data_IF_312272512532
#
_entry.id   IF_312272512532
#
_cell.length_a   1.000
_cell.length_b   1.000
_cell.length_c   1.000
_cell.angle_alpha   90.00
_cell.angle_beta   90.00
_cell.angle_gamma   90.00
#
_symmetry.space_group_name_H-M   'P 1'
#
loop_
_entity.id
_entity.type
_entity.pdbx_description
1 polymer ?
#
# COMPACT_ATOMS: atom_id res chain seq x y z
N UNK A 1 0.71 -30.57 -13.72
CA UNK A 1 -0.03 -31.76 -14.50
C UNK A 1 -1.34 -31.48 -15.06
N UNK A 2 -2.07 -31.50 -13.23
CA UNK A 2 -3.48 -31.32 -13.79
C UNK A 2 -4.25 -30.00 -14.59
N UNK A 3 -3.34 -29.26 -14.69
CA UNK A 3 -3.98 -28.23 -15.61
C UNK A 3 -4.15 -28.02 -17.02
N UNK A 4 -3.48 -29.11 -17.34
CA UNK A 4 -3.48 -29.33 -18.82
C UNK A 4 -4.85 -30.47 -19.04
N UNK A 5 -4.74 -31.33 -18.02
CA UNK A 5 -5.89 -32.38 -17.96
C UNK A 5 -7.01 -31.96 -18.19
N UNK A 6 -7.45 -30.81 -17.39
CA UNK A 6 -8.75 -30.29 -16.82
C UNK A 6 -8.54 -29.25 -18.31
N UNK A 7 -8.13 -28.75 -18.76
CA UNK A 7 -8.10 -27.76 -20.29
C UNK A 7 -8.24 -29.17 -21.79
N UNK A 8 -7.78 -30.15 -21.24
CA UNK A 8 -8.51 -31.24 -22.52
C UNK A 8 -9.90 -31.67 -22.18
N UNK A 9 -10.44 -31.82 -21.08
CA UNK A 9 -11.75 -32.78 -20.40
C UNK A 9 -12.80 -31.41 -21.08
N UNK A 10 -12.16 -29.74 -20.98
CA UNK A 10 -12.86 -28.80 -21.23
C UNK A 10 -12.58 -28.62 -22.83
N UNK A 11 -12.42 -29.22 -23.33
CA UNK A 11 -12.30 -29.22 -24.86
C UNK A 11 -11.71 -27.60 -25.41
N UNK A 12 -10.89 -27.09 -24.55
CA UNK A 12 -10.26 -25.48 -24.36
C UNK A 12 -9.45 -25.90 -25.52
N UNK A 13 -9.25 -24.97 -26.74
CA UNK A 13 -8.61 -24.87 -27.88
C UNK A 13 -7.38 -24.15 -27.67
N UNK A 14 -7.37 -23.30 -26.56
CA UNK A 14 -5.59 -22.77 -26.12
C UNK A 14 -6.24 -22.71 -24.16
N UNK A 15 -4.55 -23.03 -24.04
CA UNK A 15 -4.05 -22.72 -22.67
C UNK A 15 -3.37 -21.63 -22.29
N UNK A 16 -3.00 -21.13 -20.95
CA UNK A 16 -2.26 -19.69 -20.99
C UNK A 16 -1.40 -20.76 -20.19
N UNK A 17 0.28 -20.52 -20.68
CA UNK A 17 1.76 -20.93 -20.42
C UNK A 17 2.35 -20.08 -20.16
N UNK A 18 3.54 -20.22 -19.45
CA UNK A 18 4.65 -19.43 -19.55
C UNK A 18 5.66 -20.41 -19.84
N UNK A 19 6.83 -19.80 -21.18
CA UNK A 19 7.17 -20.79 -22.19
C UNK A 19 8.66 -20.39 -21.61
N UNK A 20 9.96 -21.46 -20.97
CA UNK A 20 10.74 -21.36 -20.69
C UNK A 20 11.82 -22.01 -21.67
N UNK A 21 11.98 -21.20 -22.72
CA UNK A 21 12.79 -21.51 -23.92
C UNK A 21 13.77 -21.89 -23.73
N UNK A 22 14.61 -20.81 -22.88
CA UNK A 22 16.39 -20.04 -22.34
C UNK A 22 16.75 -21.60 -22.01
N UNK A 23 16.22 -23.03 -21.42
CA UNK A 23 16.50 -24.00 -20.45
C UNK A 23 17.48 -24.97 -21.01
N UNK A 24 18.55 -25.24 -20.65
CA UNK A 24 19.15 -26.66 -20.89
C UNK A 24 18.52 -27.74 -21.10
N UNK A 25 18.14 -28.71 -21.44
CA UNK A 25 17.76 -30.17 -21.48
C UNK A 25 18.30 -30.42 -19.87
N UNK A 26 19.63 -30.18 -19.19
CA UNK A 26 19.85 -30.72 -17.88
C UNK A 26 18.55 -29.71 -16.96
N UNK A 27 18.99 -28.21 -17.23
CA UNK A 27 18.42 -27.42 -16.46
C UNK A 27 16.51 -27.52 -16.52
N UNK A 28 15.88 -28.04 -17.56
CA UNK A 28 14.68 -28.25 -17.41
C UNK A 28 13.92 -29.28 -16.65
N UNK A 29 15.49 -30.33 -16.85
CA UNK A 29 15.40 -31.81 -15.62
C UNK A 29 15.43 -30.98 -13.86
N UNK A 30 16.39 -30.32 -14.22
CA UNK A 30 16.15 -29.61 -12.82
C UNK A 30 15.52 -28.92 -12.28
N UNK A 31 14.78 -27.89 -13.30
CA UNK A 31 13.62 -27.25 -12.98
C UNK A 31 12.73 -28.09 -12.07
N UNK A 32 11.68 -29.01 -13.03
CA UNK A 32 11.04 -29.87 -12.91
C UNK A 32 10.70 -30.70 -11.13
N UNK A 33 12.38 -31.01 -11.18
CA UNK A 33 12.90 -31.28 -9.47
C UNK A 33 12.46 -30.65 -9.07
N UNK A 34 12.76 -29.49 -8.73
CA UNK A 34 12.69 -28.22 -8.35
C UNK A 34 10.97 -27.72 -7.89
N UNK A 35 10.18 -27.46 -9.01
CA UNK A 35 8.70 -27.71 -8.41
C UNK A 35 8.15 -28.25 -7.97
N UNK A 36 8.46 -29.53 -8.42
CA UNK A 36 8.15 -30.50 -7.18
C UNK A 36 8.54 -30.80 -5.99
N UNK A 37 9.64 -30.06 -5.59
CA UNK A 37 10.07 -30.10 -4.04
C UNK A 37 8.89 -29.06 -3.66
N UNK A 38 9.73 -27.53 -4.28
CA UNK A 38 8.83 -26.65 -3.75
C UNK A 38 7.27 -26.69 -3.32
N UNK A 39 6.96 -27.27 -3.97
CA UNK A 39 5.22 -27.28 -3.87
C UNK A 39 4.79 -28.69 -2.77
N UNK A 40 6.34 -29.14 -2.29
CA UNK A 40 6.00 -29.86 -1.02
C UNK A 40 6.85 -29.09 0.11
N UNK A 41 7.44 -28.16 -0.23
CA UNK A 41 7.84 -27.26 1.06
C UNK A 41 6.98 -26.50 1.48
N UNK A 42 5.74 -26.24 0.36
CA UNK A 42 4.56 -25.13 0.65
C UNK A 42 4.03 -25.53 1.83
N UNK A 43 3.85 -24.64 3.17
CA UNK A 43 3.29 -24.95 4.53
C UNK A 43 1.47 -24.01 4.52
N UNK A 44 0.94 -24.19 4.89
CA UNK A 44 -0.48 -22.86 5.53
C UNK A 44 0.24 -22.24 6.29
N UNK A 45 -0.39 -21.07 6.78
CA UNK A 45 -0.71 -20.52 7.58
C UNK A 45 -1.42 -21.17 8.51
N UNK A 46 -1.01 -22.17 9.57
CA UNK A 46 -2.17 -22.54 10.44
C UNK A 46 -3.43 -21.48 10.94
N UNK A 47 -3.28 -20.95 11.49
CA UNK A 47 -3.77 -20.00 11.83
C UNK A 47 -4.93 -18.86 10.88
N UNK A 48 -4.44 -18.78 9.93
CA UNK A 48 -5.35 -17.67 8.63
C UNK A 48 -5.88 -19.26 8.19
N UNK A 49 -5.30 -20.57 8.26
CA UNK A 49 -6.33 -21.20 7.43
C UNK A 49 -7.43 -21.94 8.27
N UNK A 50 -7.00 -22.22 10.07
CA UNK A 50 -8.25 -22.48 10.87
C UNK A 50 -9.49 -21.36 11.03
N UNK A 51 -8.58 -20.20 10.64
CA UNK A 51 -10.04 -19.06 10.63
C UNK A 51 -11.10 -19.15 9.89
N UNK A 52 -10.48 -19.34 8.23
CA UNK A 52 -11.21 -19.10 6.92
C UNK A 52 -11.85 -20.47 6.84
N UNK A 53 -11.66 -21.83 7.38
CA UNK A 53 -12.48 -23.16 7.79
C UNK A 53 -13.42 -22.60 8.64
N UNK A 54 -13.33 -21.35 9.70
CA UNK A 54 -14.57 -21.38 10.54
C UNK A 54 -15.35 -20.48 10.14
N UNK A 55 -14.97 -19.55 9.25
CA UNK A 55 -15.81 -18.80 8.51
C UNK A 55 -16.93 -19.32 7.52
N UNK A 56 -16.13 -20.26 6.74
CA UNK A 56 -16.59 -21.12 5.65
C UNK A 56 -17.70 -22.29 6.70
N UNK A 57 -17.30 -23.29 7.68
CA UNK A 57 -18.45 -23.77 8.68
C UNK A 57 -19.51 -22.67 8.84
N UNK A 58 -19.28 -21.79 9.35
CA UNK A 58 -20.83 -20.22 9.60
C UNK A 58 -21.61 -20.07 8.79
N UNK A 59 -20.62 -20.03 7.63
CA UNK A 59 -21.53 -19.96 5.98
C UNK A 59 -22.36 -21.06 5.64
N UNK A 60 -21.97 -22.11 6.64
CA UNK A 60 -22.47 -23.20 6.00
C UNK A 60 -22.06 -24.35 5.02
N UNK A 61 -20.78 -24.13 4.56
CA UNK A 61 -20.01 -24.73 3.60
C UNK A 61 -20.02 -26.11 4.14
N UNK A 62 -19.49 -26.90 2.97
CA UNK A 62 -19.10 -28.16 3.81
C UNK A 62 -17.67 -28.21 3.30
N UNK A 63 -17.04 -28.38 4.76
CA UNK A 63 -15.64 -28.37 5.04
C UNK A 63 -14.90 -29.68 4.06
N UNK A 64 -15.37 -30.83 4.11
CA UNK A 64 -14.78 -32.26 3.39
C UNK A 64 -14.87 -32.16 2.22
N UNK A 65 -15.19 -30.89 1.28
CA UNK A 65 -14.72 -30.67 0.42
C UNK A 65 -13.76 -29.85 0.30
N UNK A 66 -13.03 -29.29 0.91
CA UNK A 66 -11.88 -28.99 1.29
C UNK A 66 -10.64 -29.97 0.82
N UNK A 67 -10.56 -30.66 1.22
CA UNK A 67 -9.52 -31.93 0.79
C UNK A 67 -8.93 -32.45 2.53
N UNK A 68 -9.50 -31.77 3.23
CA UNK A 68 -8.56 -32.56 4.82
C UNK A 68 -9.93 -33.18 5.07
N UNK A 69 -9.45 -34.10 6.12
CA UNK A 69 -10.21 -35.03 6.72
C UNK A 69 -10.67 -34.62 8.17
N UNK A 70 -11.76 -35.43 8.71
CA UNK A 70 -12.45 -34.92 9.87
C UNK A 70 -11.37 -34.57 11.03
N UNK A 71 -10.07 -35.70 11.24
CA UNK A 71 -9.75 -35.34 12.19
C UNK A 71 -8.58 -33.91 12.01
N UNK A 72 -8.19 -33.57 11.03
CA UNK A 72 -7.30 -32.41 10.22
C UNK A 72 -8.18 -31.32 11.17
N UNK A 73 -9.26 -31.62 10.10
CA UNK A 73 -10.57 -30.01 10.15
C UNK A 73 -10.57 -29.87 11.88
N UNK A 74 -10.69 -31.23 12.45
CA UNK A 74 -11.03 -30.77 14.21
C UNK A 74 -9.75 -30.12 14.96
N UNK A 75 -8.68 -30.85 15.10
CA UNK A 75 -7.21 -30.12 15.54
C UNK A 75 -7.10 -28.52 15.03
N UNK A 76 -7.25 -28.13 13.65
CA UNK A 76 -7.30 -27.14 13.29
C UNK A 76 -8.40 -25.87 14.19
N UNK A 77 -9.90 -26.31 14.27
CA UNK A 77 -10.51 -25.14 14.61
C UNK A 77 -10.47 -25.48 15.98
N UNK A 78 -9.46 -26.87 17.12
CA UNK A 78 -9.67 -26.63 18.31
C UNK A 78 -9.01 -25.38 19.14
N UNK A 79 -7.58 -25.38 18.21
CA UNK A 79 -6.70 -24.08 18.81
C UNK A 79 -7.51 -22.79 18.69
N UNK A 80 -8.38 -22.58 17.83
CA UNK A 80 -8.72 -21.36 18.55
C UNK A 80 -10.07 -21.16 19.13
N UNK A 81 -10.04 -22.35 20.07
CA UNK A 81 -11.40 -22.54 21.41
C UNK A 81 -10.21 -22.05 22.48
N UNK A 82 -9.11 -22.74 22.94
CA UNK A 82 -8.36 -21.84 23.72
C UNK A 82 -8.19 -20.29 23.83
N UNK A 83 -7.46 -19.48 22.72
CA UNK A 83 -7.23 -18.73 22.95
C UNK A 83 -7.77 -17.44 23.75
N UNK A 84 -9.59 -17.89 24.11
CA UNK A 84 -9.99 -16.76 24.88
C UNK A 84 -9.59 -16.80 26.36
N UNK A 85 -8.67 -16.94 26.87
CA UNK A 85 -8.56 -17.09 28.17
C UNK A 85 -6.67 -17.15 28.68
N UNK A 86 -5.92 -16.06 28.34
CA UNK A 86 -4.60 -16.30 29.33
C UNK A 86 -4.32 -14.39 29.17
N UNK A 87 -4.24 -13.87 29.66
CA UNK A 87 -3.79 -12.35 30.01
C UNK A 87 -1.94 -12.28 30.40
N UNK A 88 -1.67 -11.98 29.53
CA UNK A 88 0.01 -11.90 29.28
C UNK A 88 0.23 -10.73 28.58
N UNK A 89 0.54 -9.74 29.41
CA UNK A 89 1.18 -8.59 28.47
C UNK A 89 2.36 -8.66 27.65
N UNK A 90 2.06 -9.27 26.32
CA UNK A 90 2.86 -9.08 25.47
C UNK A 90 2.33 -8.42 24.19
N UNK A 91 3.77 -7.61 23.91
CA UNK A 91 3.42 -6.68 22.80
C UNK A 91 2.85 -7.14 21.54
N UNK A 92 2.06 -6.77 20.48
CA UNK A 92 1.77 -7.68 19.92
C UNK A 92 3.47 -7.75 18.65
N UNK A 93 3.48 -9.26 18.99
CA UNK A 93 4.88 -9.63 18.44
C UNK A 93 4.90 -9.09 16.60
N UNK A 94 5.96 -8.32 16.02
CA UNK A 94 6.00 -7.71 15.31
C UNK A 94 6.07 -8.95 14.13
N UNK A 95 5.16 -8.94 13.20
CA UNK A 95 4.91 -9.70 11.88
C UNK A 95 6.10 -10.88 11.67
N UNK A 96 5.26 -11.88 11.99
CA UNK A 96 6.29 -13.69 12.16
C UNK A 96 6.02 -13.71 10.54
N UNK A 97 5.55 -12.72 9.32
CA UNK A 97 5.44 -13.16 7.84
C UNK A 97 6.13 -12.08 7.08
N UNK A 98 7.33 -11.64 7.84
CA UNK A 98 8.68 -10.78 6.96
C UNK A 98 9.66 -12.03 6.95
N UNK A 99 9.19 -13.36 6.23
CA UNK A 99 10.31 -14.34 5.75
C UNK A 99 11.58 -14.09 5.29
N UNK A 100 12.03 -12.48 5.35
CA UNK A 100 13.04 -12.12 5.02
C UNK A 100 14.31 -12.89 4.92
N UNK A 101 14.46 -13.07 3.76
CA UNK A 101 16.28 -14.00 4.23
C UNK A 101 17.72 -13.31 4.17
N UNK A 102 17.99 -14.08 5.59
CA UNK A 102 19.00 -13.31 6.25
C UNK A 102 20.23 -12.49 5.45
N UNK A 103 20.32 -10.71 5.72
CA UNK A 103 21.28 -10.85 4.45
C UNK A 103 22.30 -11.57 3.95
N UNK A 104 22.91 -11.26 2.72
CA UNK A 104 23.86 -11.89 2.37
C UNK A 104 25.27 -11.81 2.96
N UNK A 105 26.20 -12.71 3.23
CA UNK A 105 27.41 -12.44 4.04
C UNK A 105 28.05 -11.24 3.57
N UNK A 106 27.95 -11.28 2.00
CA UNK A 106 28.54 -10.63 1.76
C UNK A 106 27.46 -9.34 0.78
N UNK A 107 26.65 -7.90 0.84
CA UNK A 107 26.70 -7.28 0.33
C UNK A 107 26.35 -6.99 -0.97
N UNK A 108 25.99 -6.86 -2.10
CA UNK A 108 26.25 -6.94 -3.49
C UNK A 108 26.64 -5.07 -3.37
N UNK A 109 25.17 -4.48 -3.01
CA UNK A 109 24.72 -3.16 -2.74
C UNK A 109 25.54 -2.47 -1.67
N UNK A 110 26.16 -1.39 -2.22
CA UNK A 110 27.26 -0.68 -1.26
C UNK A 110 26.39 0.61 -1.34
N UNK A 111 26.67 1.81 -0.15
CA UNK A 111 26.59 2.55 -0.18
C UNK A 111 27.57 3.59 -1.23
N UNK A 112 26.14 4.26 -1.90
CA UNK A 112 26.89 5.10 -3.54
C UNK A 112 27.01 4.57 -4.83
N UNK A 113 26.61 3.07 -5.12
CA UNK A 113 26.33 2.43 -5.72
C UNK A 113 24.77 2.92 -6.59
N UNK A 114 25.01 2.92 -7.94
CA UNK A 114 23.23 3.34 -8.59
C UNK A 114 23.40 2.33 -9.25
N UNK A 115 22.15 1.63 -8.90
CA UNK A 115 21.49 0.71 -10.30
C UNK A 115 20.23 1.43 -11.16
N UNK A 116 20.84 1.29 -12.32
CA UNK A 116 20.26 1.82 -13.67
C UNK A 116 18.84 0.21 -13.94
N UNK A 117 18.07 1.09 -13.88
CA UNK A 117 16.62 0.20 -13.95
C UNK A 117 15.76 0.58 -15.48
N UNK A 118 16.25 0.65 -16.30
CA UNK A 118 15.25 0.77 -17.66
C UNK A 118 15.87 2.46 -17.76
N UNK A 119 14.64 3.28 -17.78
CA UNK A 119 14.42 4.35 -17.43
C UNK A 119 14.67 5.14 -15.64
N UNK A 120 14.65 4.26 -15.08
CA UNK A 120 14.72 4.62 -13.76
C UNK A 120 15.92 4.18 -12.75
N UNK A 121 16.76 4.63 -11.83
CA UNK A 121 17.40 4.73 -11.30
C UNK A 121 17.10 4.18 -9.44
N UNK A 122 17.95 3.36 -9.29
CA UNK A 122 18.08 3.28 -7.66
C UNK A 122 19.46 3.25 -7.11
N UNK A 123 19.60 4.12 -5.89
CA UNK A 123 20.73 4.14 -5.43
C UNK A 123 20.59 3.28 -3.96
N UNK A 124 21.93 3.47 -3.72
CA UNK A 124 22.13 3.02 -2.29
C UNK A 124 22.62 4.02 -1.27
N UNK A 125 22.29 4.39 -0.21
CA UNK A 125 22.28 5.49 0.49
C UNK A 125 21.69 6.15 1.56
N UNK A 126 21.78 7.28 2.19
CA UNK A 126 21.09 7.70 3.19
C UNK A 126 21.10 8.84 2.34
N UNK A 127 19.35 9.03 2.84
CA UNK A 127 18.49 10.34 1.91
C UNK A 127 18.68 11.33 2.90
N UNK A 128 19.22 11.68 3.85
CA UNK A 128 19.92 12.54 4.25
C UNK A 128 20.92 13.42 4.01
N UNK A 129 22.00 12.80 3.19
CA UNK A 129 23.04 13.29 2.61
C UNK A 129 22.69 14.06 0.98
N UNK A 130 23.13 14.83 1.28
CA UNK A 130 22.22 15.86 -0.31
C UNK A 130 23.84 15.22 -1.32
N UNK A 131 24.87 14.78 -0.93
CA UNK A 131 25.96 14.43 -1.98
C UNK A 131 24.81 12.73 -2.63
N UNK A 132 24.22 12.07 -1.83
CA UNK A 132 23.34 10.73 -1.92
C UNK A 132 22.31 11.02 -3.45
N UNK A 133 21.14 12.32 -2.73
CA UNK A 133 19.86 12.40 -3.77
C UNK A 133 20.34 13.21 -5.19
N UNK A 134 21.97 14.16 -4.66
CA UNK A 134 22.60 14.96 -6.11
C UNK A 134 22.61 13.61 -7.38
N UNK A 135 23.55 12.74 -6.51
CA UNK A 135 24.14 11.76 -7.65
C UNK A 135 22.78 10.71 -8.15
N UNK A 136 21.92 10.28 -7.29
CA UNK A 136 20.49 9.86 -8.18
C UNK A 136 19.71 10.71 -8.91
N UNK A 137 19.73 11.89 -8.36
CA UNK A 137 18.80 12.68 -9.27
C UNK A 137 19.66 13.50 -10.58
N UNK A 138 20.72 13.74 -11.04
CA UNK A 138 21.78 14.41 -11.90
C UNK A 138 21.68 15.83 -12.33
N UNK A 139 20.77 15.88 -11.07
CA UNK A 139 20.75 17.73 -11.72
C UNK A 139 18.90 17.64 -11.76
N UNK A 140 17.89 17.00 -11.96
CA UNK A 140 16.79 16.85 -12.54
C UNK A 140 15.68 17.22 -11.29
N UNK A 141 14.43 17.30 -11.23
CA UNK A 141 13.69 17.78 -9.93
C UNK A 141 12.87 17.05 -10.08
N UNK A 142 11.93 16.54 -8.77
CA UNK A 142 10.96 16.02 -9.15
C UNK A 142 9.38 16.36 -8.96
N UNK A 143 8.62 15.98 -10.49
CA UNK A 143 7.16 16.45 -9.76
C UNK A 143 6.54 16.09 -8.40
N UNK A 144 6.88 14.73 -8.20
CA UNK A 144 5.89 13.92 -7.29
C UNK A 144 7.47 13.25 -6.24
N UNK A 145 7.16 13.66 -5.28
CA UNK A 145 7.49 12.45 -4.14
C UNK A 145 6.28 11.79 -3.33
N UNK A 146 6.59 10.53 -3.51
CA UNK A 146 5.92 9.37 -2.39
C UNK A 146 6.79 8.37 -1.42
N UNK A 147 6.86 8.87 -0.42
CA UNK A 147 7.78 8.13 0.45
C UNK A 147 7.04 7.41 1.89
N UNK A 148 7.32 6.52 2.34
CA UNK A 148 6.74 5.91 3.37
C UNK A 148 8.13 6.21 4.79
N UNK A 149 8.76 7.06 5.23
CA UNK A 149 9.64 7.15 5.80
C UNK A 149 9.33 6.19 7.22
N UNK A 150 10.77 5.69 8.13
CA UNK A 150 10.82 5.07 8.98
C UNK A 150 9.81 5.39 10.26
N UNK A 151 8.98 4.59 10.58
CA UNK A 151 8.12 5.05 11.66
C UNK A 151 8.45 4.94 13.27
N UNK A 152 9.21 6.03 13.82
CA UNK A 152 9.47 6.61 14.93
C UNK A 152 9.82 5.05 15.94
N UNK A 153 10.23 4.23 15.33
CA UNK A 153 11.05 3.07 16.20
C UNK A 153 10.17 1.89 16.04
N UNK A 154 9.13 1.61 15.82
CA UNK A 154 7.98 0.72 15.77
C UNK A 154 8.96 -0.65 15.60
N UNK A 155 9.86 -0.92 15.14
CA UNK A 155 10.66 -2.50 14.05
C UNK A 155 11.74 -2.11 14.89
N UNK A 156 11.96 -3.48 15.05
CA UNK A 156 13.61 -3.78 15.34
C UNK A 156 14.36 -3.14 13.88
N UNK A 157 14.75 -2.25 14.46
CA UNK A 157 16.08 -1.69 12.68
C UNK A 157 17.08 -2.58 13.45
N UNK A 158 17.84 -3.06 12.36
CA UNK A 158 19.59 -3.66 12.82
C UNK A 158 20.31 -2.68 13.43
N UNK A 159 20.27 -1.92 13.29
CA UNK A 159 21.24 -0.61 14.02
C UNK A 159 20.72 -0.17 15.17
N UNK A 160 19.77 -0.49 15.99
CA UNK A 160 19.45 -0.29 17.84
C UNK A 160 18.51 1.13 17.21
N UNK A 161 17.28 1.03 16.22
CA UNK A 161 16.81 2.16 15.73
C UNK A 161 16.91 3.18 15.63
N UNK A 162 15.77 4.27 15.57
CA UNK A 162 15.87 5.79 15.29
C UNK A 162 15.91 6.40 16.69
N UNK A 163 16.52 7.12 16.95
CA UNK A 163 16.90 7.81 18.15
C UNK A 163 16.31 9.21 18.35
N UNK A 164 16.71 9.89 17.36
CA UNK A 164 15.73 10.81 16.48
C UNK A 164 15.22 11.41 15.19
N UNK A 165 14.49 10.79 15.24
CA UNK A 165 13.41 10.53 13.79
C UNK A 165 12.98 12.08 13.67
N UNK A 166 12.66 13.14 13.84
CA UNK A 166 12.59 14.60 13.52
C UNK A 166 13.51 15.16 13.15
N UNK A 167 14.66 14.83 13.51
CA UNK A 167 16.17 14.95 12.76
C UNK A 167 16.01 14.78 11.27
N UNK A 168 16.16 12.89 11.45
CA UNK A 168 16.43 12.56 10.17
C UNK A 168 15.49 12.72 9.15
N UNK A 169 14.00 13.21 9.74
CA UNK A 169 12.85 14.00 8.62
C UNK A 169 13.54 14.95 8.18
N UNK A 170 13.69 16.18 8.86
CA UNK A 170 14.11 17.27 8.71
C UNK A 170 15.39 17.17 7.39
N UNK A 171 16.26 16.28 7.98
CA UNK A 171 17.28 16.41 7.45
C UNK A 171 17.01 15.82 5.69
N UNK A 172 16.12 14.72 5.57
CA UNK A 172 15.63 14.46 4.19
C UNK A 172 14.62 15.02 3.57
N UNK A 173 14.17 16.27 4.02
CA UNK A 173 12.86 17.14 3.75
C UNK A 173 13.29 18.21 3.07
N UNK A 174 14.67 18.77 4.00
CA UNK A 174 15.22 20.18 3.89
C UNK A 174 16.19 20.01 2.49
N UNK A 175 15.75 18.96 2.08
CA UNK A 175 17.11 18.36 0.23
C UNK A 175 16.49 18.06 -0.79
N UNK A 176 15.35 17.42 0.00
CA UNK A 176 14.49 17.05 -1.55
C UNK A 176 14.01 17.70 -2.84
N UNK A 177 14.92 17.28 -4.40
CA UNK A 177 15.02 18.15 -5.31
C UNK A 177 13.91 18.38 -5.52
N UNK A 178 13.19 18.69 -5.23
CA UNK A 178 11.36 19.26 -5.60
C UNK A 178 11.30 20.64 -7.10
N UNK A 179 10.30 20.20 -7.80
CA UNK A 179 10.19 21.15 -8.95
C UNK A 179 8.85 22.62 -8.32
N UNK A 180 8.85 23.40 -8.30
CA UNK A 180 8.30 24.43 -8.06
C UNK A 180 6.89 24.25 -7.31
N UNK A 181 6.21 23.41 -8.56
CA UNK A 181 4.58 22.94 -8.58
C UNK A 181 4.80 21.50 -7.73
N UNK A 182 5.64 20.65 -7.65
CA UNK A 182 5.59 19.46 -7.00
C UNK A 182 5.09 19.47 -5.95
N UNK A 183 4.36 18.16 -6.00
CA UNK A 183 3.70 17.68 -4.62
C UNK A 183 4.41 16.42 -3.76
N UNK A 184 4.70 16.31 -2.47
CA UNK A 184 5.09 15.41 -1.74
C UNK A 184 3.78 14.73 -0.76
N UNK A 185 3.77 13.52 -0.59
CA UNK A 185 3.08 12.45 0.06
C UNK A 185 3.67 11.90 0.87
N UNK A 186 3.47 12.00 2.23
CA UNK A 186 4.28 10.61 3.09
C UNK A 186 3.30 10.37 3.65
N UNK A 187 3.70 8.93 3.93
CA UNK A 187 2.90 7.55 4.70
C UNK A 187 3.11 7.81 5.98
N UNK A 188 2.53 7.39 7.00
CA UNK A 188 3.24 7.51 8.20
C UNK A 188 1.87 6.63 9.13
N UNK A 189 2.28 5.56 9.37
CA UNK A 189 1.80 4.86 10.57
C UNK A 189 1.77 5.31 11.97
N UNK A 190 0.18 4.66 12.76
CA UNK A 190 -0.18 5.64 14.23
C UNK A 190 0.95 4.93 15.25
N UNK A 191 1.84 5.69 16.10
CA UNK A 191 2.23 5.36 17.03
C UNK A 191 1.67 5.42 18.03
N UNK A 192 1.70 3.97 19.07
CA UNK A 192 0.86 3.99 20.49
C UNK A 192 1.56 3.33 21.11
N UNK A 193 1.66 4.04 22.16
CA UNK A 193 2.79 3.68 23.54
C UNK A 193 1.67 4.38 25.31
N UNK A 194 2.26 3.73 25.84
CA UNK A 194 1.81 3.90 27.35
C UNK A 194 0.60 4.46 27.26
N UNK A 195 -0.42 3.79 26.69
CA UNK A 195 -2.00 4.05 26.72
C UNK A 195 -2.35 5.35 26.22
N UNK A 196 -1.53 5.83 25.39
CA UNK A 196 -1.88 7.23 24.46
C UNK A 196 -0.84 7.02 22.91
N UNK A 197 -2.38 7.49 22.18
CA UNK A 197 -1.30 8.15 20.67
C UNK A 197 -0.15 9.05 20.65
N UNK A 198 0.63 8.96 19.81
CA UNK A 198 1.47 9.69 20.15
C UNK A 198 1.55 10.73 18.75
N UNK A 199 1.26 11.46 19.05
CA UNK A 199 1.34 12.25 17.59
C UNK A 199 2.89 12.65 17.12
N UNK A 200 3.62 12.27 16.52
CA UNK A 200 5.53 12.02 16.66
C UNK A 200 5.64 12.96 15.86
N UNK A 201 4.81 13.33 14.69
CA UNK A 201 4.78 13.77 13.37
C UNK A 201 4.79 15.12 13.76
N UNK A 202 4.08 15.75 14.61
CA UNK A 202 3.85 17.17 15.10
C UNK A 202 4.44 18.39 14.55
N UNK A 203 5.84 18.47 15.44
CA UNK A 203 6.69 19.51 15.57
C UNK A 203 7.29 19.15 13.54
N UNK A 204 7.62 17.88 13.12
CA UNK A 204 7.64 17.99 12.02
C UNK A 204 6.96 18.25 11.01
N UNK A 205 5.53 18.51 11.02
CA UNK A 205 4.57 19.06 10.24
C UNK A 205 4.74 20.91 10.61
N UNK A 206 4.95 21.03 11.60
CA UNK A 206 5.28 23.06 11.67
C UNK A 206 6.39 23.17 11.14
N UNK A 207 7.37 22.35 11.40
CA UNK A 207 8.52 22.42 10.66
C UNK A 207 8.58 22.75 8.65
N UNK A 208 7.67 21.62 8.30
CA UNK A 208 7.99 21.70 6.58
C UNK A 208 7.08 22.75 6.71
N UNK A 209 5.86 23.26 7.66
CA UNK A 209 5.23 24.65 7.29
C UNK A 209 5.89 26.00 6.88
N UNK A 210 7.56 26.14 8.28
CA UNK A 210 8.16 27.34 7.73
C UNK A 210 9.48 26.83 6.84
N UNK A 211 9.28 25.30 6.22
CA UNK A 211 10.65 25.53 5.11
C UNK A 211 9.05 25.56 3.89
N UNK A 212 7.90 26.07 4.14
CA UNK A 212 7.34 26.85 2.97
C UNK A 212 6.14 25.66 2.22
N UNK A 213 6.21 24.22 2.65
CA UNK A 213 5.22 23.74 2.17
C UNK A 213 4.18 23.67 3.11
N UNK A 214 3.17 23.66 2.47
CA UNK A 214 1.96 23.76 2.82
C UNK A 214 1.13 22.20 2.51
N UNK A 215 0.13 22.07 4.08
CA UNK A 215 -0.52 20.81 4.07
C UNK A 215 -2.03 21.06 3.71
N UNK A 216 -1.76 20.52 2.64
CA UNK A 216 -2.61 20.73 1.24
C UNK A 216 -3.82 19.72 1.66
N UNK A 217 -3.57 18.56 1.54
CA UNK A 217 -4.41 17.45 2.03
C UNK A 217 -4.12 16.48 2.72
N UNK A 218 -5.06 16.11 3.57
CA UNK A 218 -4.43 14.84 4.78
C UNK A 218 -5.58 13.43 4.28
N UNK A 219 -4.94 12.24 3.83
CA UNK A 219 -5.89 10.87 3.37
C UNK A 219 -5.37 9.85 4.65
N UNK A 220 -6.26 8.81 4.39
CA UNK A 220 -6.52 7.92 5.52
C UNK A 220 -6.32 6.69 4.30
N UNK A 221 -5.21 5.88 4.62
CA UNK A 221 -5.38 4.20 3.97
C UNK A 221 -6.05 3.18 4.46
N UNK A 222 -6.95 2.94 4.46
CA UNK A 222 -7.80 1.80 4.55
C UNK A 222 -7.49 1.15 3.90
N UNK A 223 -6.24 -0.40 5.01
CA UNK A 223 -5.95 -1.49 4.68
C UNK A 223 -6.91 -2.94 4.89
N UNK A 224 -8.14 -2.36 4.35
CA UNK A 224 -9.32 -3.23 4.71
C UNK A 224 -9.44 -3.91 6.84
N UNK A 225 -9.48 -5.72 6.71
CA UNK A 225 -9.41 -6.05 7.76
C UNK A 225 -8.26 -5.56 8.33
N UNK A 226 -7.86 -5.31 9.63
CA UNK A 226 -7.28 -4.97 10.50
C UNK A 226 -6.88 -6.52 10.78
N UNK A 227 -5.40 -6.51 11.49
CA UNK A 227 -4.71 -7.81 11.90
C UNK A 227 -5.91 -8.39 13.23
N UNK A 228 -6.23 -8.98 13.16
CA UNK A 228 -6.96 -9.50 14.30
C UNK A 228 -5.90 -10.08 15.49
N UNK A 229 -6.83 -9.93 16.81
CA UNK A 229 -5.85 -9.40 17.66
C UNK A 229 -6.22 -8.84 18.86
N UNK A 230 -5.80 -8.88 20.37
CA UNK A 230 -5.89 -8.03 21.35
C UNK A 230 -5.49 -6.63 21.16
N UNK A 231 -5.56 -5.55 20.74
CA UNK A 231 -4.88 -4.62 20.75
C UNK A 231 -5.29 -3.58 21.97
N UNK A 232 -5.13 -4.03 22.84
CA UNK A 232 -5.07 -3.45 24.77
C UNK A 232 -6.48 -2.58 24.88
N UNK A 233 -7.68 -3.56 24.21
CA UNK A 233 -8.47 -3.03 24.51
C UNK A 233 -9.52 -2.11 22.90
N UNK A 234 -8.27 -1.69 22.10
CA UNK A 234 -8.65 -0.42 21.13
C UNK A 234 -8.92 -1.57 19.65
N UNK A 235 -9.34 -0.79 18.70
CA UNK A 235 -10.13 -1.18 17.96
C UNK A 235 -8.27 -1.40 16.69
N UNK A 236 -8.64 -3.00 16.01
CA UNK A 236 -7.55 -3.35 15.10
C UNK A 236 -7.00 -1.62 14.53
N UNK A 237 -5.88 -1.43 14.17
CA UNK A 237 -5.16 -0.58 13.17
C UNK A 237 -5.63 -1.25 12.08
N UNK A 238 -6.40 -0.67 11.02
CA UNK A 238 -6.55 -1.07 9.68
C UNK A 238 -6.27 0.10 8.77
N UNK A 239 -5.52 0.66 9.03
CA UNK A 239 -5.32 2.38 8.43
C UNK A 239 -4.09 3.00 8.79
N UNK A 240 -3.30 3.29 7.41
CA UNK A 240 -2.50 4.97 7.42
C UNK A 240 -3.06 6.15 7.57
N UNK A 241 -2.11 7.27 7.63
CA UNK A 241 -2.09 8.12 7.27
C UNK A 241 -1.25 8.57 5.98
N UNK A 242 -1.91 9.44 4.91
CA UNK A 242 -0.79 10.33 4.07
C UNK A 242 -0.59 11.71 4.03
N UNK A 243 0.02 12.43 4.48
CA UNK A 243 0.05 14.09 4.70
C UNK A 243 0.57 14.10 2.93
N UNK A 244 -0.06 15.35 2.50
CA UNK A 244 0.16 15.95 1.29
C UNK A 244 0.30 16.89 1.28
N UNK A 245 1.75 17.42 0.94
CA UNK A 245 2.24 18.79 0.99
C UNK A 245 2.12 19.71 -0.51
N UNK A 246 2.27 20.72 -0.94
CA UNK A 246 2.54 21.35 -1.81
C UNK A 246 2.88 22.61 -1.72
N UNK A 247 4.21 23.45 -2.53
CA UNK A 247 4.37 24.54 -2.23
C UNK A 247 3.58 26.14 -3.26
N UNK A 248 2.86 25.50 -4.19
CA UNK A 248 1.94 26.09 -4.54
C UNK A 248 0.88 25.46 -5.48
N UNK A 249 0.10 26.44 -5.87
CA UNK A 249 -1.77 25.70 -5.67
C UNK A 249 -1.73 25.38 -7.55
N UNK A 250 -2.31 24.36 -7.65
CA UNK A 250 -2.36 23.93 -8.95
C UNK A 250 -3.94 23.29 -9.60
N UNK A 251 -3.98 23.56 -10.31
CA UNK A 251 -5.81 22.79 -11.10
C UNK A 251 -5.14 21.68 -11.07
N UNK A 252 -6.22 20.64 -10.98
CA UNK A 252 -6.04 19.08 -10.92
C UNK A 252 -6.50 18.83 -12.37
N UNK A 253 -5.33 18.28 -13.10
CA UNK A 253 -5.48 17.40 -14.18
C UNK A 253 -6.81 16.66 -14.44
N UNK A 254 -7.74 17.17 -15.37
CA UNK A 254 -8.54 16.58 -16.00
C UNK A 254 -8.45 15.15 -16.73
N UNK A 255 -8.39 14.06 -16.13
CA UNK A 255 -7.82 12.88 -17.28
C UNK A 255 -8.73 12.27 -17.54
N UNK A 256 -9.80 12.08 -16.75
CA UNK A 256 -11.22 10.94 -16.64
C UNK A 256 -11.73 11.73 -18.01
N UNK A 257 -12.04 10.91 -18.59
CA UNK A 257 -13.37 11.19 -19.42
C UNK A 257 -14.73 11.72 -18.82
N UNK A 258 -15.37 12.67 -19.38
CA UNK A 258 -16.54 12.56 -18.94
C UNK A 258 -17.50 12.09 -19.61
N UNK A 259 -18.60 11.30 -18.99
CA UNK A 259 -19.65 10.75 -19.76
C UNK A 259 -20.62 11.69 -20.50
N UNK A 260 -20.70 12.85 -19.98
CA UNK A 260 -20.96 13.65 -20.44
C UNK A 260 -21.30 14.99 -21.24
N UNK A 261 -19.49 14.83 -21.83
CA UNK A 261 -19.20 15.88 -22.61
C UNK A 261 -19.36 15.94 -23.19
N UNK A 262 -19.97 17.84 -24.33
CA UNK A 262 -20.52 18.28 -24.72
C UNK A 262 -22.09 18.42 -24.82
N UNK A 263 -22.84 17.49 -23.95
CA UNK A 263 -24.12 17.70 -23.23
C UNK A 263 -24.30 19.24 -22.04
N UNK A 264 -25.57 19.60 -21.93
CA UNK A 264 -25.59 20.42 -21.06
C UNK A 264 -26.64 19.86 -20.02
N UNK A 265 -26.04 18.89 -19.45
CA UNK A 265 -26.65 18.08 -18.65
C UNK A 265 -27.31 18.66 -17.11
N UNK A 266 -26.91 20.29 -16.92
CA UNK A 266 -27.40 20.68 -16.23
C UNK A 266 -28.77 21.27 -16.19
N UNK A 267 -29.45 21.11 -17.47
CA UNK A 267 -30.75 21.33 -18.01
C UNK A 267 -31.74 19.96 -17.95
N UNK A 268 -32.83 19.93 -17.83
CA UNK A 268 -34.03 19.35 -17.87
C UNK A 268 -34.68 18.79 -19.33
N UNK A 269 -34.92 18.31 -19.61
CA UNK A 269 -35.38 18.27 -21.51
C UNK A 269 -35.91 19.64 -21.41
N UNK A 270 -36.84 20.31 -20.74
CA UNK A 270 -37.40 20.96 -20.69
C UNK A 270 -36.34 22.91 -20.29
N UNK A 271 -35.19 22.75 -20.47
CA UNK A 271 -34.62 23.62 -20.21
C UNK A 271 -34.68 24.28 -18.99
N UNK A 272 -35.09 23.44 -17.58
CA UNK A 272 -34.86 23.95 -16.29
C UNK A 272 -33.95 23.30 -15.94
N UNK A 273 -33.23 24.08 -15.04
CA UNK A 273 -32.12 23.81 -13.83
C UNK A 273 -32.13 22.98 -12.83
N UNK A 274 -31.45 21.83 -12.51
CA UNK A 274 -31.36 21.32 -11.13
C UNK A 274 -31.01 22.10 -9.90
N UNK A 275 -30.78 23.20 -10.11
CA UNK A 275 -30.01 24.41 -9.21
C UNK A 275 -31.20 24.94 -8.20
N UNK A 276 -30.86 24.86 -6.68
CA UNK A 276 -31.93 25.16 -5.87
C UNK A 276 -32.14 26.93 -5.88
N UNK A 277 -33.55 27.28 -6.51
CA UNK A 277 -33.76 28.77 -6.40
C UNK A 277 -33.21 29.47 -4.77
N UNK A 278 -32.85 30.67 -4.94
CA UNK A 278 -32.39 31.30 -3.76
C UNK A 278 -33.72 32.09 -2.95
N UNK A 279 -34.16 32.73 -1.90
CA UNK A 279 -34.58 33.17 -0.95
C UNK A 279 -35.97 34.63 -2.20
N UNK A 280 -34.76 34.84 -2.75
CA UNK A 280 -35.69 35.99 -4.10
C UNK A 280 -35.92 35.15 -5.46
N UNK A 281 -35.95 34.15 -5.25
CA UNK A 281 -36.71 32.94 -6.76
C UNK A 281 -35.80 33.04 -7.80
N UNK A 282 -34.54 33.64 -7.65
CA UNK A 282 -33.65 33.86 -8.85
C UNK A 282 -32.91 32.45 -8.68
N UNK A 283 -32.15 31.81 -9.71
CA UNK A 283 -31.48 30.79 -9.97
C UNK A 283 -30.06 31.29 -9.92
N UNK A 284 -29.27 30.89 -8.76
CA UNK A 284 -27.42 31.62 -8.40
C UNK A 284 -27.03 31.33 -9.65
N UNK A 285 -26.46 32.39 -10.48
CA UNK A 285 -25.62 32.34 -11.46
C UNK A 285 -24.66 31.32 -11.14
N UNK A 286 -24.80 30.12 -11.45
CA UNK A 286 -23.24 28.81 -11.40
C UNK A 286 -22.24 29.55 -12.63
N UNK A 287 -21.17 29.61 -11.95
CA UNK A 287 -20.24 30.31 -13.23
C UNK A 287 -19.62 29.75 -14.18
N UNK A 288 -20.32 28.52 -14.77
CA UNK A 288 -20.33 28.36 -16.64
C UNK A 288 -21.63 28.03 -17.02
N UNK A 289 -22.85 28.87 -16.11
CA UNK A 289 -23.77 28.35 -17.09
C UNK A 289 -23.87 28.80 -19.05
N UNK A 290 -24.54 27.91 -19.27
CA UNK A 290 -24.82 28.02 -20.94
C UNK A 290 -23.24 27.57 -21.62
N UNK A 291 -22.76 26.79 -20.63
CA UNK A 291 -21.21 25.90 -21.51
C UNK A 291 -21.86 24.90 -21.00
N UNK A 292 -21.12 23.48 -22.21
CA UNK A 292 -21.55 22.07 -22.04
C UNK A 292 -20.28 21.49 -21.20
N UNK A 293 -20.94 20.93 -20.97
CA UNK A 293 -19.74 20.24 -20.04
C UNK A 293 -18.89 19.68 -20.49
N UNK A 294 -17.81 20.32 -19.96
CA UNK A 294 -15.92 19.83 -20.52
C UNK A 294 -15.79 18.24 -20.56
N UNK A 295 -15.34 17.63 -21.55
CA UNK A 295 -14.83 16.57 -22.13
C UNK A 295 -14.02 15.68 -20.94
N UNK A 296 -13.40 16.22 -19.83
CA UNK A 296 -13.13 15.50 -19.29
C UNK A 296 -13.00 15.66 -17.46
N UNK A 297 -13.23 15.05 -16.55
CA UNK A 297 -13.31 15.18 -15.25
C UNK A 297 -12.09 14.83 -14.43
N UNK A 298 -11.84 15.64 -12.97
CA UNK A 298 -10.91 14.75 -12.30
C UNK A 298 -11.21 13.82 -11.76
N UNK A 299 -10.17 12.47 -11.84
CA UNK A 299 -10.50 11.34 -11.27
C UNK A 299 -10.86 11.71 -10.26
N UNK A 300 -11.79 10.34 -9.84
CA UNK A 300 -13.39 10.62 -8.70
C UNK A 300 -12.00 9.95 -7.35
#
# INVERSE_FOLDING_TARGET
HGRLAAARKLELPQAPVIELGHLTPAQKRAYVIADNRLALDAGWDDELLALELAELSEAGYDLLMTGFDDDELAQMLADIGETEGSDTDEEPASDEDDDIPAPPKQPISRPGDVWQLGQHRLICGDASDPSVVATLMQGEQASLCFTSPPYGNQRDYTSGGIADWDGLMRGVFAQVPMAADGQVLVNLGLIHRDNEFIPYWDAWLDWMRSQGWRRFAWYVWDQGPGMPGDWQGRLAPSFEFIFHFNRQTRKPNKTVPCKFAGQDTHLRADGSSTAMRGKDGQVNGWTAAGQPTQDHRIPD
#
